data_IF_793454436936
#
_entry.id   IF_793454436936
#
_cell.length_a   1.000
_cell.length_b   1.000
_cell.length_c   1.000
_cell.angle_alpha   90.00
_cell.angle_beta   90.00
_cell.angle_gamma   90.00
#
_symmetry.space_group_name_H-M   'P 1'
#
loop_
_entity.id
_entity.type
_entity.pdbx_description
1 polymer ?
#
# COMPACT_ATOMS: atom_id res chain seq x y z
N UNK A 1 -10.65 -6.38 26.66
CA UNK A 1 -11.28 -7.56 25.80
C UNK A 1 -11.78 -6.90 24.43
N UNK A 2 -10.88 -7.17 23.51
CA UNK A 2 -10.77 -6.28 22.36
C UNK A 2 -11.51 -7.22 21.27
N UNK A 3 -12.82 -6.44 21.12
CA UNK A 3 -14.02 -6.64 19.74
C UNK A 3 -12.54 -7.63 18.61
N UNK A 4 -12.98 -8.77 18.33
CA UNK A 4 -12.80 -9.49 16.96
C UNK A 4 -14.24 -9.76 16.53
N UNK A 5 -14.50 -8.31 16.03
CA UNK A 5 -15.95 -8.09 15.54
C UNK A 5 -15.82 -7.91 14.21
N UNK A 6 -15.95 -8.79 12.89
CA UNK A 6 -16.82 -8.38 12.13
C UNK A 6 -15.35 -7.80 10.41
N UNK A 7 -15.06 -8.64 10.05
CA UNK A 7 -14.66 -8.57 8.56
C UNK A 7 -15.15 -9.74 7.59
N UNK A 8 -16.09 -10.08 7.71
CA UNK A 8 -16.58 -11.09 6.37
C UNK A 8 -16.32 -10.55 5.20
N UNK A 9 -14.97 -10.03 4.90
CA UNK A 9 -14.85 -9.82 3.32
C UNK A 9 -13.34 -9.58 3.83
N UNK A 10 -12.63 -10.18 2.10
CA UNK A 10 -10.85 -10.25 2.27
C UNK A 10 -10.74 -8.64 2.43
N UNK A 11 -9.60 -8.95 3.38
CA UNK A 11 -8.84 -7.65 3.56
C UNK A 11 -8.41 -6.94 2.43
N UNK A 12 -8.56 -5.50 2.40
CA UNK A 12 -8.34 -5.03 0.99
C UNK A 12 -6.85 -4.21 1.06
N UNK A 13 -6.25 -4.35 -0.34
CA UNK A 13 -4.79 -4.00 0.13
C UNK A 13 -4.87 -3.21 -1.40
N UNK A 14 -3.83 -1.62 -1.25
CA UNK A 14 -3.47 -1.52 -2.22
C UNK A 14 -2.14 -1.13 -2.74
N UNK A 15 -1.73 -2.20 -3.61
CA UNK A 15 -0.68 -1.67 -4.51
C UNK A 15 0.25 -0.39 -5.35
N UNK A 16 1.10 -0.03 -5.31
CA UNK A 16 1.12 0.99 -5.89
C UNK A 16 2.78 0.68 -6.58
N UNK A 17 2.59 0.99 -7.99
CA UNK A 17 3.93 0.84 -8.83
C UNK A 17 4.12 1.35 -9.94
N UNK A 18 5.03 1.83 -10.57
CA UNK A 18 5.51 2.72 -11.65
C UNK A 18 5.72 1.04 -12.71
N UNK A 19 5.97 0.19 -12.52
CA UNK A 19 6.14 -0.86 -12.68
C UNK A 19 4.65 -1.82 -13.53
N UNK A 20 4.33 -1.84 -14.63
CA UNK A 20 3.02 -3.05 -14.84
C UNK A 20 3.26 -4.54 -14.20
N UNK A 21 4.62 -4.77 -14.29
CA UNK A 21 4.72 -6.30 -14.04
C UNK A 21 4.69 -6.19 -12.70
N UNK A 22 5.47 -5.86 -11.99
CA UNK A 22 5.04 -5.55 -10.07
C UNK A 22 3.58 -5.82 -9.87
N UNK A 23 2.97 -4.74 -10.62
CA UNK A 23 1.32 -4.91 -10.26
C UNK A 23 0.45 -6.01 -10.66
N UNK A 24 0.72 -6.61 -11.85
CA UNK A 24 0.12 -8.10 -12.27
C UNK A 24 0.89 -8.95 -11.28
N UNK A 25 1.90 -9.24 -11.07
CA UNK A 25 2.29 -9.98 -10.10
C UNK A 25 1.82 -10.44 -8.91
N UNK A 26 1.66 -8.70 -8.15
CA UNK A 26 0.76 -8.42 -7.04
C UNK A 26 -0.74 -8.53 -6.76
N UNK A 27 -1.12 -8.66 -7.86
CA UNK A 27 -2.59 -9.16 -8.20
C UNK A 27 -2.98 -10.46 -8.85
N UNK A 28 -1.89 -11.35 -9.18
CA UNK A 28 -2.22 -12.31 -8.95
C UNK A 28 -1.52 -13.50 -7.95
N UNK A 29 -0.34 -13.05 -6.81
CA UNK A 29 0.14 -13.68 -5.69
C UNK A 29 -1.27 -12.94 -4.62
N UNK A 30 -2.00 -12.04 -4.71
CA UNK A 30 -2.48 -11.67 -3.31
C UNK A 30 -4.00 -12.00 -3.86
N UNK A 31 -4.26 -12.06 -5.25
CA UNK A 31 -6.00 -12.03 -5.20
C UNK A 31 -6.98 -13.29 -4.56
N UNK A 32 -5.79 -14.69 -3.83
CA UNK A 32 -6.36 -15.26 -3.16
C UNK A 32 -7.18 -15.07 -1.98
N UNK A 33 -6.62 -13.87 -1.45
CA UNK A 33 -6.30 -14.01 0.33
C UNK A 33 -6.63 -12.50 0.62
N UNK A 34 -6.57 -11.41 -0.94
CA UNK A 34 -7.02 -10.29 -0.39
C UNK A 34 -7.84 -9.66 -1.96
N UNK A 35 -8.64 -8.62 -1.26
CA UNK A 35 -9.25 -7.72 -2.32
C UNK A 35 -8.00 -6.57 -2.72
N UNK A 36 -7.18 -6.65 -3.97
CA UNK A 36 -6.43 -6.07 -4.40
C UNK A 36 -7.01 -4.99 -5.50
N UNK A 37 -6.46 -3.89 -5.21
CA UNK A 37 -6.48 -2.41 -5.69
C UNK A 37 -5.05 -2.21 -6.43
N UNK A 38 -4.94 -1.99 -7.48
CA UNK A 38 -3.77 -1.05 -8.13
C UNK A 38 -3.56 0.48 -9.02
N UNK A 39 -2.52 0.59 -8.31
CA UNK A 39 -2.38 2.18 -8.76
C UNK A 39 -0.65 2.69 -9.46
N UNK A 40 -0.54 2.70 -10.76
CA UNK A 40 0.67 3.15 -11.15
C UNK A 40 1.30 4.43 -10.98
N UNK A 41 0.21 5.25 -10.31
CA UNK A 41 1.28 6.75 -10.30
C UNK A 41 0.09 7.44 -8.73
N UNK A 42 0.85 8.28 -7.81
CA UNK A 42 -0.15 8.86 -6.44
C UNK A 42 -0.73 9.22 -7.13
N UNK A 43 -1.16 10.28 -7.95
CA UNK A 43 -3.01 10.43 -8.51
C UNK A 43 -3.70 9.64 -8.53
N UNK A 44 -3.62 8.64 -9.01
CA UNK A 44 -4.45 7.19 -8.68
C UNK A 44 -4.52 6.73 -7.44
N UNK A 45 -3.32 6.55 -6.87
CA UNK A 45 -3.15 5.65 -5.22
C UNK A 45 -4.17 6.52 -4.28
N UNK A 46 -3.84 8.01 -4.56
CA UNK A 46 -4.33 9.01 -3.77
C UNK A 46 -6.32 8.46 -3.64
N UNK A 47 -6.40 9.08 -5.22
CA UNK A 47 -7.87 8.32 -5.24
C UNK A 47 -8.57 7.26 -4.71
N UNK A 48 -8.10 6.47 -4.86
CA UNK A 48 -8.07 5.38 -4.52
C UNK A 48 -8.52 5.02 -2.92
N UNK A 49 -7.22 5.81 -2.34
CA UNK A 49 -7.45 5.80 -0.75
C UNK A 49 -8.43 6.18 -0.39
N UNK A 50 -9.04 7.64 -1.30
CA UNK A 50 -10.32 8.28 -0.56
C UNK A 50 -11.60 7.72 -1.10
N UNK A 51 -11.60 6.72 -2.55
CA UNK A 51 -12.77 6.15 -3.54
C UNK A 51 -12.95 5.35 -2.55
N UNK A 52 -11.95 4.05 -2.09
CA UNK A 52 -12.29 3.02 -1.96
C UNK A 52 -11.34 2.37 -0.67
N UNK A 53 -11.16 3.79 0.31
CA UNK A 53 -10.97 2.65 1.45
C UNK A 53 -11.68 2.26 2.65
N UNK A 54 -11.47 1.88 3.44
CA UNK A 54 -10.24 1.52 4.09
C UNK A 54 -9.41 0.75 3.45
N UNK A 55 -8.22 0.98 3.65
CA UNK A 55 -7.51 -0.37 2.83
C UNK A 55 -6.56 -0.99 4.12
N UNK A 56 -6.40 -2.01 4.96
CA UNK A 56 -5.65 -2.93 5.23
C UNK A 56 -4.31 -2.59 5.46
N UNK A 57 -3.47 -2.88 4.05
CA UNK A 57 -2.08 -2.30 3.52
C UNK A 57 -2.24 -1.39 2.00
N UNK A 58 -1.15 -0.90 2.23
CA UNK A 58 -0.31 -0.37 1.22
C UNK A 58 0.83 -0.24 0.67
N UNK A 59 1.00 -1.05 -0.17
CA UNK A 59 2.32 -1.87 -0.53
C UNK A 59 2.62 -0.69 -1.40
N UNK A 60 4.06 -0.37 -1.32
CA UNK A 60 4.74 0.61 -2.68
C UNK A 60 6.06 0.24 -2.93
N UNK A 61 6.34 -0.08 -3.91
CA UNK A 61 8.14 -0.33 -4.51
C UNK A 61 8.83 0.66 -4.42
N UNK A 62 9.54 0.68 -3.38
CA UNK A 62 11.46 1.72 -3.20
C UNK A 62 12.08 2.21 -4.21
N UNK A 63 12.28 1.15 -5.43
CA UNK A 63 12.81 1.30 -6.72
C UNK A 63 11.82 2.71 -7.44
N UNK A 64 10.33 2.47 -7.12
CA UNK A 64 9.59 3.65 -7.42
C UNK A 64 9.68 5.29 -7.12
N UNK A 65 10.35 5.80 -7.72
CA UNK A 65 11.07 7.46 -7.81
C UNK A 65 10.21 7.67 -6.42
N UNK A 66 11.25 8.30 -5.63
CA UNK A 66 11.06 8.71 -4.66
C UNK A 66 9.54 9.74 -4.26
N UNK A 67 9.10 10.71 -5.27
CA UNK A 67 7.84 11.02 -5.81
C UNK A 67 6.65 10.57 -5.51
N UNK A 68 6.60 8.88 -5.01
CA UNK A 68 5.32 8.42 -5.17
C UNK A 68 5.39 8.05 -3.68
N UNK A 69 6.36 7.56 -2.84
CA UNK A 69 6.16 7.39 -1.42
C UNK A 69 6.01 8.77 -0.57
N UNK A 70 7.03 9.41 -1.47
CA UNK A 70 6.97 10.90 -0.96
C UNK A 70 5.15 11.67 -0.38
N UNK A 71 4.28 11.27 -1.73
CA UNK A 71 3.43 11.60 -1.92
C UNK A 71 2.45 11.24 -1.30
N UNK A 72 1.96 9.74 -1.05
CA UNK A 72 1.13 8.91 -0.24
C UNK A 72 1.40 8.95 1.57
N UNK A 73 2.87 8.99 1.96
CA UNK A 73 3.39 9.00 3.24
C UNK A 73 2.50 9.88 4.41
N UNK A 74 2.38 10.94 3.75
CA UNK A 74 1.68 12.16 4.33
C UNK A 74 -0.02 11.92 4.23
N UNK A 75 -0.33 11.75 3.48
CA UNK A 75 -1.75 11.04 3.21
C UNK A 75 -2.28 10.18 4.43
N UNK A 76 -1.39 9.00 4.17
CA UNK A 76 -1.43 7.68 5.21
C UNK A 76 -1.59 8.07 6.45
N UNK A 77 -0.15 8.90 6.91
CA UNK A 77 -0.46 9.24 8.59
C UNK A 77 -1.51 10.19 8.64
N UNK A 78 -1.76 10.86 8.25
CA UNK A 78 -2.93 12.07 8.25
C UNK A 78 -4.03 11.11 8.28
N UNK A 79 -4.53 10.60 7.22
CA UNK A 79 -6.28 10.16 7.40
C UNK A 79 -6.32 9.08 7.55
N UNK A 80 -5.23 8.24 7.34
CA UNK A 80 -5.43 6.38 7.47
C UNK A 80 -4.69 5.76 8.57
N UNK A 81 -4.75 6.21 9.76
CA UNK A 81 -3.35 5.75 10.82
C UNK A 81 -3.42 4.34 10.57
N UNK A 82 -4.71 3.70 10.76
CA UNK A 82 -4.90 2.24 10.48
C UNK A 82 -4.39 1.28 9.81
N UNK A 83 -4.33 2.05 8.66
CA UNK A 83 -3.40 1.32 7.48
C UNK A 83 -1.95 0.59 7.23
N UNK A 84 -1.77 -0.56 7.51
CA UNK A 84 -0.18 -0.37 7.02
C UNK A 84 0.69 0.18 5.69
N UNK A 85 2.10 0.63 6.01
CA UNK A 85 2.70 0.91 4.81
C UNK A 85 3.65 -0.21 4.64
N UNK A 86 3.94 -0.90 3.78
CA UNK A 86 4.71 -2.02 3.40
C UNK A 86 5.68 -1.16 2.20
N UNK A 87 6.70 -1.03 2.20
CA UNK A 87 7.90 -1.10 1.18
C UNK A 87 8.44 -2.49 0.83
N UNK A 88 8.41 -2.48 -0.64
CA UNK A 88 8.64 -3.61 -1.42
C UNK A 88 10.32 -2.74 -2.17
N UNK A 89 11.94 -3.01 -1.71
CA UNK A 89 12.82 -2.98 -1.99
C UNK A 89 13.57 -4.26 -2.52
N UNK A 90 13.93 -4.42 -3.78
CA UNK A 90 14.92 -4.98 -4.23
C UNK A 90 16.31 -5.04 -3.81
N UNK A 91 17.08 -3.93 -3.08
CA UNK A 91 17.94 -3.61 -3.26
C UNK A 91 18.09 -4.20 -1.49
N UNK A 92 19.34 -4.39 -0.63
CA UNK A 92 19.48 -4.12 0.42
C UNK A 92 19.42 -3.12 1.24
N UNK A 93 19.10 -1.45 0.78
CA UNK A 93 18.65 -0.45 1.20
C UNK A 93 18.14 0.06 1.90
N UNK A 94 19.07 0.79 3.19
CA UNK A 94 17.99 1.90 4.19
C UNK A 94 17.18 2.19 4.18
N UNK A 95 15.58 2.00 5.23
CA UNK A 95 14.91 2.46 5.17
C UNK A 95 14.67 4.37 4.83
N UNK A 96 13.75 4.54 4.33
CA UNK A 96 13.37 5.91 3.73
C UNK A 96 13.38 6.48 5.72
N UNK A 97 13.11 8.12 5.57
CA UNK A 97 13.58 8.78 6.42
C UNK A 97 11.68 9.00 6.50
N UNK A 98 11.89 8.61 7.83
CA UNK A 98 10.88 8.64 9.02
C UNK A 98 9.98 7.05 8.67
N UNK A 99 10.89 6.38 8.75
CA UNK A 99 10.16 4.91 8.23
C UNK A 99 11.06 3.77 9.29
N UNK A 100 10.50 3.10 10.42
CA UNK A 100 10.99 2.14 11.06
C UNK A 100 10.66 1.01 10.91
N UNK A 101 12.15 0.22 10.73
CA UNK A 101 11.75 -1.20 10.10
C UNK A 101 11.70 -1.96 11.37
N UNK A 102 10.84 -2.96 11.71
CA UNK A 102 10.50 -3.79 12.80
C UNK A 102 10.36 -5.29 12.25
#
# INVERSE_FOLDING_TARGET
MSDKSSLSGAARVLVVSEDDKVLRLAEAELCDRFSVFTANEVAGALRLLEEEGPFAAVLTDQASRATTIDGILPELIGRHPGTALMLLDATSTRAPHGVTVH
#
